data_IF_630873556450
#
_entry.id   IF_630873556450
#
_cell.length_a   1.000
_cell.length_b   1.000
_cell.length_c   1.000
_cell.angle_alpha   90.00
_cell.angle_beta   90.00
_cell.angle_gamma   90.00
#
_symmetry.space_group_name_H-M   'P 1'
#
loop_
_entity.id
_entity.type
_entity.pdbx_description
1 polymer ?
#
# COMPACT_ATOMS: atom_id res chain seq x y z
N UNK A 1 -9.90 2.38 8.25
CA UNK A 1 -8.43 2.98 9.29
C UNK A 1 -8.71 2.78 10.72
N UNK A 2 -9.78 2.16 11.38
CA UNK A 2 -10.19 2.28 12.46
C UNK A 2 -9.03 1.26 13.61
N UNK A 3 -8.26 0.14 12.99
CA UNK A 3 -7.54 -0.62 13.28
C UNK A 3 -6.44 0.31 13.50
N UNK A 4 -5.88 0.92 12.78
CA UNK A 4 -4.48 1.66 12.61
C UNK A 4 -4.35 2.92 14.08
N UNK A 5 -5.85 3.25 13.60
CA UNK A 5 -6.08 4.81 15.06
C UNK A 5 -5.89 4.33 16.48
N UNK A 6 -6.49 3.33 16.96
CA UNK A 6 -6.29 2.73 17.67
C UNK A 6 -4.86 2.17 18.18
N UNK A 7 -4.88 1.31 17.41
CA UNK A 7 -2.81 0.85 17.47
C UNK A 7 -2.00 2.18 17.74
N UNK A 8 -2.26 2.90 16.87
CA UNK A 8 -1.62 3.94 16.66
C UNK A 8 -1.42 4.98 18.41
N UNK A 9 -2.97 5.27 18.81
CA UNK A 9 -3.51 5.54 20.42
C UNK A 9 -2.73 5.19 21.26
N UNK A 10 -2.44 3.90 21.11
CA UNK A 10 -1.90 3.04 22.11
C UNK A 10 -0.57 2.40 22.31
N UNK A 11 -0.06 2.38 21.35
CA UNK A 11 1.21 2.07 21.19
C UNK A 11 2.53 2.67 19.79
N UNK A 12 1.98 4.01 19.81
CA UNK A 12 3.08 4.50 18.93
C UNK A 12 4.39 5.13 19.77
N UNK A 13 4.47 5.06 20.92
CA UNK A 13 6.19 5.16 21.75
C UNK A 13 6.80 4.26 21.91
N UNK A 14 6.26 3.40 20.70
CA UNK A 14 6.97 1.80 21.23
C UNK A 14 7.36 1.27 19.69
N UNK A 15 7.26 2.06 19.19
CA UNK A 15 7.26 1.64 17.21
C UNK A 15 8.42 2.98 16.86
N UNK A 16 9.09 2.37 15.89
CA UNK A 16 10.08 3.17 15.40
C UNK A 16 9.54 4.18 13.97
N UNK A 17 8.73 3.09 13.33
CA UNK A 17 7.68 3.74 12.19
C UNK A 17 6.38 2.98 12.08
N UNK A 18 5.98 3.72 11.15
CA UNK A 18 4.45 3.10 11.33
C UNK A 18 4.69 2.72 9.55
N UNK A 19 3.95 1.23 9.31
CA UNK A 19 4.26 0.76 8.19
C UNK A 19 2.92 0.27 7.97
N UNK A 20 2.25 0.27 6.68
CA UNK A 20 0.87 -0.48 6.19
C UNK A 20 1.50 -1.22 4.73
N UNK A 21 0.94 -1.93 3.89
CA UNK A 21 0.79 -2.73 2.71
C UNK A 21 -0.14 -2.14 1.94
N UNK A 22 0.94 -1.92 0.18
CA UNK A 22 -0.55 -1.70 -0.70
C UNK A 22 0.00 -2.85 -1.78
N UNK A 23 -1.19 -3.27 -2.46
CA UNK A 23 -1.03 -3.83 -4.14
C UNK A 23 -1.89 -3.37 -4.78
N UNK A 24 -1.56 -2.96 -5.97
CA UNK A 24 -2.70 -2.57 -6.82
C UNK A 24 -3.62 -3.28 -7.34
N UNK A 25 -3.22 -4.81 -7.56
CA UNK A 25 -4.38 -5.89 -8.29
C UNK A 25 -4.53 -6.81 -7.38
N UNK A 26 -5.50 -7.95 -7.26
CA UNK A 26 -5.21 -9.29 -7.14
C UNK A 26 -5.01 -10.28 -7.95
N UNK A 27 -3.91 -11.41 -7.73
CA UNK A 27 -3.14 -12.46 -8.36
C UNK A 27 -4.77 -12.90 -9.21
N UNK A 28 -5.77 -13.15 -8.64
CA UNK A 28 -7.14 -13.71 -9.04
C UNK A 28 -8.02 -12.82 -10.01
N UNK A 29 -7.92 -11.28 -9.85
CA UNK A 29 -8.93 -10.35 -10.74
C UNK A 29 -7.89 -9.53 -11.41
N UNK A 30 -6.63 -9.61 -12.28
CA UNK A 30 -5.83 -9.14 -12.80
C UNK A 30 -5.87 -9.44 -14.21
N UNK A 31 -5.00 -8.76 -14.57
CA UNK A 31 -5.48 -7.78 -16.57
C UNK A 31 -4.02 -7.13 -16.71
N UNK A 32 -3.75 -7.92 -17.85
CA UNK A 32 -2.15 -6.95 -18.84
C UNK A 32 -2.35 -5.56 -18.94
N UNK A 33 -3.98 -4.74 -19.15
CA UNK A 33 -4.16 -3.32 -18.97
C UNK A 33 -3.69 -2.92 -17.91
N UNK A 34 -4.28 -3.41 -16.81
CA UNK A 34 -3.98 -2.63 -15.37
C UNK A 34 -2.89 -2.53 -14.73
N UNK A 35 -1.74 -3.26 -15.57
CA UNK A 35 -0.24 -2.99 -15.42
C UNK A 35 0.10 -1.47 -16.35
N UNK A 36 -0.23 -0.88 -16.73
CA UNK A 36 -0.32 0.55 -17.53
C UNK A 36 -1.27 1.15 -17.67
N UNK A 37 -2.57 0.90 -17.22
CA UNK A 37 -3.92 2.21 -17.12
C UNK A 37 -3.45 3.17 -16.13
N UNK A 38 -3.39 4.43 -16.24
CA UNK A 38 -3.02 5.29 -15.01
C UNK A 38 -3.86 5.42 -13.73
N UNK A 39 -5.57 5.13 -14.12
CA UNK A 39 -6.35 4.73 -12.81
C UNK A 39 -6.42 3.68 -11.87
N UNK A 40 -5.72 3.15 -11.77
CA UNK A 40 -4.87 1.68 -11.18
C UNK A 40 -3.44 2.81 -10.44
N UNK A 41 -2.52 3.04 -11.63
CA UNK A 41 -1.62 3.57 -10.78
C UNK A 41 -2.12 5.08 -9.63
N UNK A 42 -2.72 5.42 -9.67
CA UNK A 42 -3.48 6.49 -9.04
C UNK A 42 -4.25 5.87 -7.69
N UNK A 43 -4.21 4.47 -7.72
CA UNK A 43 -5.16 3.90 -6.51
C UNK A 43 -4.16 3.84 -5.16
N UNK A 44 -2.43 4.08 -5.11
CA UNK A 44 -1.32 4.22 -4.67
C UNK A 44 -1.89 5.43 -3.82
N UNK A 45 -2.27 6.81 -4.58
CA UNK A 45 -2.29 8.01 -4.11
C UNK A 45 -3.31 8.18 -3.14
N UNK A 46 -4.66 7.22 -3.79
CA UNK A 46 -5.78 7.30 -3.18
C UNK A 46 -5.30 6.53 -1.43
N UNK A 47 -4.78 5.58 -1.39
CA UNK A 47 -4.54 4.42 -0.30
C UNK A 47 -3.72 5.19 0.33
N UNK A 48 -2.75 6.16 0.59
CA UNK A 48 -2.16 6.93 1.04
C UNK A 48 -2.65 7.87 2.14
N UNK A 49 -3.82 8.99 1.79
CA UNK A 49 -4.64 9.78 2.57
C UNK A 49 -5.28 9.05 3.44
N UNK A 50 -5.79 8.19 3.69
CA UNK A 50 -6.49 7.46 4.55
C UNK A 50 -5.15 7.38 5.99
N UNK A 51 -4.21 6.80 5.89
CA UNK A 51 -3.19 6.18 6.48
C UNK A 51 -2.47 7.72 6.67
N UNK A 52 -2.20 8.27 5.93
CA UNK A 52 -1.47 9.61 6.42
C UNK A 52 -2.51 10.38 7.17
N UNK A 53 -3.76 10.64 6.64
CA UNK A 53 -4.52 11.66 7.91
C UNK A 53 -4.19 11.01 9.37
N UNK A 54 -4.34 9.41 9.62
CA UNK A 54 -4.28 8.82 10.74
C UNK A 54 -3.31 9.29 11.61
N UNK A 55 -2.00 8.92 10.71
CA UNK A 55 -0.24 8.64 11.49
C UNK A 55 -0.22 10.30 11.51
N UNK A 56 -0.79 11.48 11.13
CA UNK A 56 -0.71 12.78 11.25
C UNK A 56 -1.39 13.32 12.37
N UNK A 57 -2.73 12.63 12.88
CA UNK A 57 -3.68 12.94 14.32
C UNK A 57 -3.06 12.32 15.18
N UNK A 58 -2.35 11.05 15.10
CA UNK A 58 -1.89 10.32 16.68
C UNK A 58 -0.16 9.43 16.61
N UNK A 59 0.33 10.14 15.38
CA UNK A 59 1.53 9.51 15.57
C UNK A 59 2.48 10.52 14.44
N UNK A 60 2.23 12.31 14.49
CA UNK A 60 2.90 12.90 13.28
C UNK A 60 4.37 12.94 12.94
N UNK A 61 5.39 12.49 14.44
CA UNK A 61 6.63 12.20 14.46
C UNK A 61 7.19 10.79 13.47
N UNK A 62 6.38 9.94 13.57
CA UNK A 62 7.23 8.69 13.15
C UNK A 62 7.18 8.44 11.75
N UNK A 63 8.27 8.26 11.05
CA UNK A 63 8.79 7.90 10.04
C UNK A 63 7.28 7.06 9.35
N UNK A 64 6.93 6.92 8.01
CA UNK A 64 5.61 6.10 7.39
C UNK A 64 6.75 5.53 6.22
N UNK A 65 5.99 4.02 6.35
CA UNK A 65 7.04 2.88 5.61
C UNK A 65 5.98 2.66 4.33
N UNK A 66 6.12 1.45 2.93
CA UNK A 66 5.86 1.24 3.02
C UNK A 66 6.31 -0.79 3.33
N UNK A 67 5.75 -1.39 4.28
CA UNK A 67 6.33 -2.46 5.06
C UNK A 67 6.02 -3.61 4.09
N UNK A 68 5.52 -3.72 3.16
CA UNK A 68 5.66 -5.10 2.48
C UNK A 68 4.64 -4.26 0.73
N UNK A 69 4.86 -4.54 -0.33
CA UNK A 69 4.50 -3.45 -1.39
C UNK A 69 4.51 -4.48 -2.88
N UNK A 70 3.94 -4.82 -3.76
CA UNK A 70 4.60 -5.27 -5.11
C UNK A 70 2.77 -5.26 -6.26
N UNK A 71 3.21 -5.87 -7.25
CA UNK A 71 2.36 -5.22 -8.46
C UNK A 71 1.08 -5.90 -7.98
N UNK A 72 0.87 -6.93 -7.42
CA UNK A 72 -0.14 -7.67 -7.21
C UNK A 72 -0.16 -8.73 -5.93
N UNK A 73 -1.81 -8.87 -4.71
CA UNK A 73 -1.22 -9.69 -4.13
C UNK A 73 -1.57 -11.20 -4.61
N UNK A 74 -1.79 -11.96 -3.46
CA UNK A 74 -2.14 -13.26 -3.76
C UNK A 74 -0.92 -13.70 -4.70
N UNK A 75 0.46 -13.68 -4.26
CA UNK A 75 1.95 -14.28 -4.92
C UNK A 75 2.09 -13.65 -6.09
N UNK A 76 1.61 -12.87 -6.50
CA UNK A 76 1.55 -12.08 -7.96
C UNK A 76 0.40 -12.42 -9.39
N UNK A 77 0.69 -11.59 -10.37
CA UNK A 77 -0.37 -12.24 -11.58
C UNK A 77 0.80 -12.97 -12.94
N UNK A 78 0.28 -14.03 -12.32
CA UNK A 78 1.09 -14.87 -13.22
C UNK A 78 1.22 -15.01 -14.59
N UNK A 79 2.60 -14.42 -15.35
CA UNK A 79 3.04 -13.81 -16.73
C UNK A 79 3.15 -12.55 -16.99
N UNK A 80 2.21 -11.75 -15.69
CA UNK A 80 2.36 -10.32 -15.73
C UNK A 80 3.57 -9.62 -14.56
N UNK A 81 3.74 -9.97 -13.91
CA UNK A 81 4.25 -9.61 -12.07
C UNK A 81 5.92 -9.62 -12.65
N UNK A 82 6.08 -10.79 -13.12
CA UNK A 82 7.45 -11.58 -13.44
C UNK A 82 8.00 -10.65 -15.02
N UNK A 83 7.40 -9.80 -15.46
CA UNK A 83 7.63 -8.99 -16.87
C UNK A 83 7.85 -8.01 -16.63
N UNK A 84 8.47 -7.38 -17.58
CA UNK A 84 9.02 -5.80 -17.93
C UNK A 84 8.10 -5.04 -17.69
N UNK A 85 6.76 -5.28 -17.77
CA UNK A 85 5.37 -4.35 -17.78
C UNK A 85 5.09 -4.55 -16.11
N UNK A 86 5.36 -4.98 -15.12
CA UNK A 86 5.62 -4.97 -14.01
C UNK A 86 6.08 -3.59 -13.23
N UNK A 87 7.44 -3.05 -14.28
CA UNK A 87 8.20 -1.90 -13.98
C UNK A 87 7.31 -0.22 -13.96
N UNK A 88 5.92 -0.58 -14.25
CA UNK A 88 4.97 0.56 -14.27
C UNK A 88 4.00 1.08 -12.79
N UNK A 89 4.64 -0.45 -12.34
CA UNK A 89 3.52 -0.59 -10.82
C UNK A 89 4.63 -0.35 -9.56
#
# INVERSE_FOLDING_TARGET
MGYLKRFLESGHTSIDAVTWHHYYVSALDCSLPQFIVPEVLDTLLHDFNEPDAVINQTAPNLPKWLGETASASGGGARGISDRFVAGFM
#
